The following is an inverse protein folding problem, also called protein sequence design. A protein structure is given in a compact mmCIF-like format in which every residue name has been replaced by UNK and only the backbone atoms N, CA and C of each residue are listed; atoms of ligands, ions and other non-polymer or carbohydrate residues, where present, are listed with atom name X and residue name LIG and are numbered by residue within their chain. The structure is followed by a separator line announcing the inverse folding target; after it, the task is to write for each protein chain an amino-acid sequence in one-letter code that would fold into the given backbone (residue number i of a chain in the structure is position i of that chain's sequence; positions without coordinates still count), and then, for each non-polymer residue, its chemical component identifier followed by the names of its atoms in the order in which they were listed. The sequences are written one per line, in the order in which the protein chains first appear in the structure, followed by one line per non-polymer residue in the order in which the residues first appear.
data_IF_332295378843
#
_entry.id   IF_332295378843
#
_cell.length_a   1.000
_cell.length_b   1.000
_cell.length_c   1.000
_cell.angle_alpha   90.00
_cell.angle_beta   90.00
_cell.angle_gamma   90.00
#
_symmetry.space_group_name_H-M   'P 1'
#
loop_
_entity.id
_entity.type
_entity.pdbx_description
1 polymer ?
#
# COMPACT_ATOMS: atom_id res chain seq x y z
N UNK A 1 -16.71 -11.11 7.84
CA UNK A 1 -15.49 -11.10 7.88
C UNK A 1 -15.20 -9.46 8.15
N UNK A 2 -14.02 -8.74 8.55
CA UNK A 2 -13.47 -7.80 9.05
C UNK A 2 -12.41 -7.04 8.23
N UNK A 3 -12.28 -6.10 7.27
CA UNK A 3 -11.52 -5.29 6.18
C UNK A 3 -10.54 -4.72 7.79
N UNK A 4 -9.53 -4.86 7.44
CA UNK A 4 -8.35 -4.77 8.45
C UNK A 4 -8.27 -3.43 8.45
N UNK A 5 -7.99 -2.69 7.79
CA UNK A 5 -7.91 -0.83 7.23
C UNK A 5 -8.81 -0.14 7.48
N UNK A 6 -10.01 -0.48 7.28
CA UNK A 6 -11.52 0.80 7.91
C UNK A 6 -12.04 -0.17 8.73
N UNK A 7 -12.14 -1.42 9.06
CA UNK A 7 -12.63 -2.03 10.17
C UNK A 7 -14.10 -2.90 10.11
N UNK A 8 -14.64 -1.92 8.78
CA UNK A 8 -15.95 -2.40 7.93
C UNK A 8 -16.02 -4.10 7.93
N UNK A 9 -17.54 -4.38 8.19
CA UNK A 9 -17.62 -5.37 8.08
C UNK A 9 -17.94 -5.78 6.28
N UNK A 10 -17.12 -6.86 6.11
CA UNK A 10 -17.31 -7.58 4.78
C UNK A 10 -18.05 -8.70 4.79
N UNK A 11 -19.48 -8.39 4.42
CA UNK A 11 -20.55 -9.34 4.02
C UNK A 11 -20.47 -10.29 2.88
N UNK A 12 -20.45 -11.68 3.19
CA UNK A 12 -19.83 -12.54 2.28
C UNK A 12 -20.96 -12.83 1.13
N UNK A 13 -22.09 -12.00 0.98
CA UNK A 13 -23.18 -12.34 -0.03
C UNK A 13 -23.29 -12.76 -1.17
N UNK A 14 -22.51 -13.91 -1.26
CA UNK A 14 -22.37 -14.71 -2.75
C UNK A 14 -21.29 -14.05 -3.79
N UNK A 15 -21.33 -12.81 -4.04
CA UNK A 15 -20.33 -12.39 -5.01
C UNK A 15 -18.88 -12.29 -4.52
N UNK A 16 -17.98 -13.47 -5.01
CA UNK A 16 -16.41 -13.90 -5.20
C UNK A 16 -16.15 -12.13 -5.41
N UNK A 17 -16.53 -10.85 -5.74
CA UNK A 17 -15.70 -10.08 -6.13
C UNK A 17 -15.55 -8.50 -4.61
N UNK A 18 -15.83 -8.92 -3.58
CA UNK A 18 -16.45 -7.77 -2.06
C UNK A 18 -14.79 -8.13 -1.40
N UNK A 19 -14.55 -9.21 -1.41
CA UNK A 19 -13.24 -9.80 -0.80
C UNK A 19 -11.54 -9.84 -1.89
N UNK A 20 -11.25 -8.76 -1.21
CA UNK A 20 -9.58 -8.97 -1.43
C UNK A 20 -8.56 -9.07 0.01
N UNK A 21 -7.21 -9.56 -0.87
CA UNK A 21 -6.16 -9.84 -0.12
C UNK A 21 -4.92 -8.91 -0.68
N UNK A 22 -4.56 -8.23 0.61
CA UNK A 22 -3.42 -7.55 0.21
C UNK A 22 -2.42 -7.96 -0.24
N UNK A 23 -1.54 -7.82 -1.37
CA UNK A 23 -0.24 -8.66 -2.30
C UNK A 23 1.27 -8.76 -1.43
N UNK A 24 1.19 -7.83 -0.68
CA UNK A 24 2.40 -8.24 0.45
C UNK A 24 1.70 -9.38 1.70
N UNK A 25 1.29 -9.10 2.47
CA UNK A 25 0.97 -9.66 3.66
C UNK A 25 -0.59 -10.55 4.01
N UNK A 26 -1.51 -10.54 2.96
CA UNK A 26 -2.20 -11.73 2.98
C UNK A 26 -3.66 -11.10 3.62
N UNK A 27 -3.39 -9.69 4.53
CA UNK A 27 -4.72 -9.19 5.13
C UNK A 27 -5.85 -9.03 4.38
N UNK A 28 -7.54 -8.98 5.13
CA UNK A 28 -8.00 -8.94 4.05
C UNK A 28 -8.60 -7.67 4.09
N UNK A 29 -9.02 -7.34 2.94
CA UNK A 29 -9.20 -5.74 2.63
C UNK A 29 -10.61 -5.86 2.06
N UNK A 30 -11.60 -5.16 2.09
CA UNK A 30 -12.71 -4.33 1.67
C UNK A 30 -12.52 -4.04 -0.37
N UNK A 31 -12.98 -3.67 -0.97
CA UNK A 31 -12.85 -3.64 -2.38
C UNK A 31 -12.48 -1.92 -2.46
N UNK A 32 -12.93 -0.84 -1.55
CA UNK A 32 -12.89 0.33 -1.38
C UNK A 32 -11.29 0.78 -1.27
N UNK A 33 -11.03 0.11 0.33
CA UNK A 33 -9.74 -0.24 0.55
C UNK A 33 -8.36 -0.44 -0.24
N UNK A 34 -8.39 -1.49 -1.29
CA UNK A 34 -8.13 -2.28 -2.05
C UNK A 34 -7.46 -1.55 -3.10
N UNK A 35 -8.59 -0.52 -3.68
CA UNK A 35 -8.17 -0.30 -4.75
C UNK A 35 -8.22 1.15 -4.28
N UNK A 36 -8.05 1.95 -3.25
CA UNK A 36 -7.88 2.89 -2.96
C UNK A 36 -6.05 2.86 -2.48
N UNK A 37 -5.77 1.99 -2.25
CA UNK A 37 -4.10 1.42 -1.71
C UNK A 37 -3.93 0.69 -2.15
N UNK A 38 -4.11 0.23 -3.72
CA UNK A 38 -3.31 0.18 -5.24
C UNK A 38 -3.11 -1.28 -4.99
N UNK A 39 -3.66 -2.24 -4.17
CA UNK A 39 -3.57 -3.54 -3.71
C UNK A 39 -2.81 -4.13 -3.04
N UNK A 40 -2.68 -3.08 -1.64
CA UNK A 40 -1.44 -3.24 -0.38
C UNK A 40 -2.96 -2.80 0.69
N UNK A 41 -2.07 -3.05 2.08
CA UNK A 41 -2.94 -2.64 2.95
C UNK A 41 -2.35 -1.22 3.16
N UNK A 42 -2.97 -0.31 3.96
CA UNK A 42 -2.51 0.83 4.69
C UNK A 42 -0.68 0.68 5.20
N UNK A 43 -0.36 0.02 5.58
CA UNK A 43 0.71 -0.81 6.31
C UNK A 43 1.88 -0.28 5.32
N UNK A 44 1.63 -1.86 4.59
CA UNK A 44 2.19 -1.90 3.73
C UNK A 44 2.54 -0.98 2.82
N UNK A 45 1.27 -0.02 2.15
CA UNK A 45 1.77 1.12 1.43
C UNK A 45 2.74 2.16 1.84
N UNK A 46 2.51 2.43 3.15
CA UNK A 46 3.61 3.24 3.96
C UNK A 46 5.14 2.87 3.77
N UNK A 47 5.09 1.37 3.78
CA UNK A 47 6.34 0.93 4.12
C UNK A 47 6.99 0.86 2.53
N UNK A 48 6.31 0.97 1.52
CA UNK A 48 7.35 1.15 0.11
C UNK A 48 6.87 2.88 -0.38
N UNK A 49 6.41 3.19 -0.10
CA UNK A 49 6.23 4.86 0.22
C UNK A 49 7.66 5.02 0.66
N UNK A 50 7.85 5.39 1.82
CA UNK A 50 9.32 5.39 2.90
C UNK A 50 10.54 4.41 2.28
N UNK A 51 9.89 3.80 1.65
CA UNK A 51 11.30 3.09 0.91
C UNK A 51 11.91 3.93 -0.52
N UNK A 52 10.69 4.33 -1.01
CA UNK A 52 10.79 5.12 -2.21
C UNK A 52 11.33 6.82 -2.09
N UNK A 53 10.85 7.26 -1.16
CA UNK A 53 11.37 8.44 -0.91
C UNK A 53 12.65 8.81 -0.55
N UNK A 54 13.66 7.61 0.66
CA UNK A 54 14.52 7.05 0.36
C UNK A 54 15.46 7.33 -0.60
N UNK A 55 15.07 6.81 -1.27
CA UNK A 55 16.04 5.86 -2.54
C UNK A 55 15.66 7.58 -3.67
N UNK A 56 14.75 8.35 -3.47
CA UNK A 56 14.90 9.69 -4.02
C UNK A 56 15.55 10.69 -3.50
N UNK A 57 16.01 10.60 -2.16
CA UNK A 57 16.64 11.51 -1.55
C UNK A 57 18.05 10.92 -1.61
N UNK A 58 18.62 9.86 -1.78
CA UNK A 58 19.67 9.09 -2.04
C UNK A 58 20.54 9.53 -3.72
N UNK A 59 19.22 9.23 -4.51
CA UNK A 59 19.44 10.00 -6.03
C UNK A 59 19.66 11.82 -6.51
N UNK A 60 18.87 12.62 -5.24
CA UNK A 60 18.86 13.91 -5.40
C UNK A 60 20.04 14.41 -4.99
N UNK A 61 20.80 13.84 -3.74
CA UNK A 61 22.01 13.85 -2.87
C UNK A 61 23.36 13.68 -3.60
N UNK A 62 23.16 12.73 -4.20
CA UNK A 62 24.15 12.31 -5.53
C UNK A 62 24.51 13.12 -6.54
N UNK A 63 23.53 13.32 -7.28
CA UNK A 63 23.24 14.30 -8.15
C UNK A 63 24.01 15.73 -7.45
N UNK A 64 23.77 16.58 -6.79
CA UNK A 64 24.16 17.45 -5.97
C UNK A 64 25.80 17.58 -5.66
N UNK A 65 25.94 16.62 -5.42
CA UNK A 65 27.80 16.05 -4.96
C UNK A 65 28.30 16.26 -6.05
N UNK A 66 27.73 16.50 -7.85
CA UNK A 66 28.26 16.45 -9.09
C UNK A 66 28.61 17.49 -9.73
N UNK A 67 27.62 18.33 -9.15
CA UNK A 67 27.37 19.64 -9.59
C UNK A 67 28.39 20.81 -8.99
N UNK A 68 29.03 20.01 -7.52
CA UNK A 68 29.58 21.01 -6.56
C UNK A 68 31.16 21.04 -6.75
N UNK A 69 31.00 20.29 -7.99
CA UNK A 69 32.76 20.02 -8.39
C UNK A 69 33.26 20.26 -9.62
#
# INVERSE_FOLDING_TARGET
MICWDCGKEIHDTLAVYDKFSCDMCGVTLCRDCYVEHIGFCEECLSDIEDTLMDLANYSIMTLIEMEDK
#
